data_IF_198811086928
#
_entry.id   IF_198811086928
#
_cell.length_a   1.000
_cell.length_b   1.000
_cell.length_c   1.000
_cell.angle_alpha   90.00
_cell.angle_beta   90.00
_cell.angle_gamma   90.00
#
_symmetry.space_group_name_H-M   'P 1'
#
loop_
_entity.id
_entity.type
_entity.pdbx_description
1 polymer ?
#
# COMPACT_ATOMS: atom_id res chain seq x y z
N UNK A 1 7.14 -10.90 19.09
CA UNK A 1 7.69 -9.85 20.26
C UNK A 1 8.35 -8.74 20.05
N UNK A 2 8.53 -7.31 20.87
CA UNK A 2 9.36 -6.59 20.44
C UNK A 2 10.83 -6.90 20.05
N UNK A 3 11.22 -8.19 20.68
CA UNK A 3 12.36 -8.68 20.61
C UNK A 3 13.02 -8.92 18.55
N UNK A 4 11.49 -9.45 18.22
CA UNK A 4 11.96 -9.53 17.32
C UNK A 4 11.80 -8.23 15.59
N UNK A 5 11.50 -6.52 16.93
CA UNK A 5 11.25 -5.71 16.06
C UNK A 5 12.50 -5.58 15.37
N UNK A 6 12.61 -4.58 13.91
CA UNK A 6 14.40 -3.94 13.55
C UNK A 6 14.49 -2.80 14.16
N UNK A 7 15.38 -2.49 14.73
CA UNK A 7 15.67 -1.26 15.46
C UNK A 7 16.39 -0.49 14.59
N UNK A 8 16.01 0.31 14.14
CA UNK A 8 16.45 0.84 12.78
C UNK A 8 16.99 2.80 12.47
N UNK A 9 18.17 2.81 12.81
CA UNK A 9 19.31 3.91 13.02
C UNK A 9 18.90 5.09 11.63
N UNK A 10 18.62 4.63 10.83
CA UNK A 10 18.93 5.34 9.51
C UNK A 10 18.16 4.44 8.56
N UNK A 11 17.98 5.21 7.38
CA UNK A 11 16.79 5.06 6.29
C UNK A 11 17.58 3.29 5.35
N UNK A 12 19.02 3.33 5.27
CA UNK A 12 19.90 2.73 4.89
C UNK A 12 19.75 1.27 5.48
N UNK A 13 19.78 1.01 6.74
CA UNK A 13 19.26 -0.50 7.68
C UNK A 13 18.35 -0.73 6.93
N UNK A 14 17.29 -0.61 6.25
CA UNK A 14 15.84 -0.67 5.18
C UNK A 14 16.15 -0.95 4.18
N UNK A 15 17.30 -0.61 3.41
CA UNK A 15 17.30 -1.21 2.25
C UNK A 15 17.39 -2.40 1.58
N UNK A 16 16.35 -3.48 1.12
CA UNK A 16 17.00 -4.45 0.50
C UNK A 16 17.72 -4.65 -0.33
N UNK A 17 18.80 -5.60 -0.83
CA UNK A 17 19.40 -6.03 -1.96
C UNK A 17 18.49 -6.48 -2.85
N UNK A 18 16.99 -7.23 -2.80
CA UNK A 18 16.06 -7.73 -2.86
C UNK A 18 14.97 -6.65 -3.28
N UNK A 19 14.38 -6.39 -4.18
CA UNK A 19 13.59 -5.46 -4.26
C UNK A 19 12.09 -5.35 -4.97
N UNK A 20 12.28 -7.00 -4.37
CA UNK A 20 11.03 -7.69 -4.30
C UNK A 20 10.42 -8.17 -3.11
N UNK A 21 11.19 -7.63 -2.42
CA UNK A 21 10.66 -7.83 -0.32
C UNK A 21 10.56 -6.43 -0.09
N UNK A 22 9.60 -6.38 0.87
CA UNK A 22 9.58 -4.96 2.12
C UNK A 22 9.86 -5.74 3.30
N UNK A 23 10.49 -6.08 3.70
CA UNK A 23 10.82 -6.32 5.70
C UNK A 23 9.95 -5.78 6.33
N UNK A 24 8.74 -6.76 7.27
CA UNK A 24 8.46 -6.05 8.40
C UNK A 24 8.88 -5.98 9.74
N UNK A 25 9.82 -7.26 10.17
CA UNK A 25 10.70 -7.62 11.03
C UNK A 25 11.54 -9.11 10.83
N UNK A 26 12.29 -9.06 11.56
CA UNK A 26 13.00 -10.00 11.61
C UNK A 26 12.37 -11.69 11.26
N UNK A 27 12.65 -12.50 10.28
CA UNK A 27 12.01 -13.57 10.21
C UNK A 27 10.76 -13.17 9.29
N UNK A 28 9.92 -12.34 8.88
CA UNK A 28 9.01 -11.43 8.54
C UNK A 28 9.33 -10.56 7.07
N UNK A 29 8.81 -11.05 5.90
CA UNK A 29 8.94 -9.78 5.10
C UNK A 29 7.02 -10.04 4.34
N UNK A 30 7.41 -8.99 3.42
CA UNK A 30 6.14 -9.00 2.53
C UNK A 30 6.83 -9.53 0.99
N UNK A 31 6.79 -10.83 0.58
CA UNK A 31 7.02 -11.02 -0.73
C UNK A 31 6.05 -10.56 -1.92
N UNK A 32 6.64 -9.26 -2.45
CA UNK A 32 5.93 -8.91 -3.94
C UNK A 32 5.58 -9.78 -5.34
N UNK A 33 6.66 -11.03 -4.79
CA UNK A 33 6.06 -12.28 -5.91
C UNK A 33 4.68 -12.61 -5.78
N UNK A 34 4.43 -12.88 -4.51
CA UNK A 34 3.17 -14.03 -4.25
C UNK A 34 2.55 -12.65 -3.71
N UNK A 35 2.44 -12.25 -3.30
CA UNK A 35 1.20 -11.36 -2.84
C UNK A 35 1.04 -10.21 -3.38
N UNK A 36 -0.36 -9.26 -3.14
CA UNK A 36 -0.79 -7.94 -4.10
C UNK A 36 -0.62 -6.91 -3.46
N UNK A 37 -1.98 -6.23 -3.64
CA UNK A 37 -1.89 -4.97 -2.87
C UNK A 37 -2.74 -4.87 -1.33
N UNK A 38 -2.23 -4.10 -0.42
CA UNK A 38 -2.00 -4.13 0.57
C UNK A 38 -3.05 -3.25 1.24
N UNK A 39 -3.89 -3.37 2.62
CA UNK A 39 -5.12 -3.04 3.64
C UNK A 39 -4.16 -3.29 4.44
N UNK A 40 -3.82 -1.43 5.01
CA UNK A 40 -3.58 -1.29 6.09
C UNK A 40 -4.40 -0.48 7.52
N UNK A 41 -4.89 -1.19 7.97
CA UNK A 41 -6.05 -0.83 9.11
C UNK A 41 -5.22 -0.42 10.93
N UNK A 42 -5.21 0.56 11.39
CA UNK A 42 -5.54 1.03 12.74
C UNK A 42 -5.50 2.42 13.19
N UNK A 43 -6.07 2.17 14.18
CA UNK A 43 -6.56 3.63 15.32
C UNK A 43 -5.59 4.77 15.67
N UNK A 44 -6.27 6.06 15.83
CA UNK A 44 -4.68 6.79 15.76
C UNK A 44 -3.88 6.53 16.91
N UNK A 45 -2.78 6.73 17.09
CA UNK A 45 -1.38 6.44 17.94
C UNK A 45 -1.36 4.71 18.23
N UNK A 46 -1.56 3.64 16.87
CA UNK A 46 -1.50 2.87 16.99
C UNK A 46 -0.24 2.31 16.56
N UNK A 47 1.06 3.24 15.77
CA UNK A 47 1.83 3.04 14.98
C UNK A 47 1.72 2.95 13.95
N UNK A 48 0.63 3.13 13.30
CA UNK A 48 0.15 2.64 11.36
C UNK A 48 0.74 3.91 10.97
N UNK A 49 1.01 4.95 11.14
CA UNK A 49 1.80 5.76 10.53
C UNK A 49 3.68 5.76 10.40
N UNK A 50 3.60 5.56 11.40
CA UNK A 50 5.74 5.19 11.60
C UNK A 50 5.52 3.84 10.76
N UNK A 51 4.52 2.72 10.74
CA UNK A 51 4.82 1.26 9.74
C UNK A 51 4.73 1.57 8.45
N UNK A 52 3.85 2.07 8.01
CA UNK A 52 3.40 2.91 6.58
C UNK A 52 4.70 3.52 5.87
N UNK A 53 5.37 3.98 6.93
CA UNK A 53 6.32 5.12 6.44
C UNK A 53 7.53 4.26 6.25
N UNK A 54 8.13 3.03 7.05
CA UNK A 54 9.09 2.12 6.87
C UNK A 54 8.59 1.06 5.62
N UNK A 55 7.43 0.98 5.18
CA UNK A 55 7.46 0.36 4.08
C UNK A 55 7.32 1.79 2.89
N UNK A 56 7.20 3.03 2.46
CA UNK A 56 7.36 3.52 2.41
C UNK A 56 8.67 4.00 1.82
N UNK A 57 9.71 3.88 2.51
CA UNK A 57 11.25 4.29 2.55
C UNK A 57 11.69 3.03 2.05
N UNK A 58 10.94 1.63 2.04
CA UNK A 58 11.66 0.86 1.38
C UNK A 58 11.27 1.24 0.01
N UNK A 59 10.25 1.56 -0.33
CA UNK A 59 9.32 0.96 -1.76
C UNK A 59 10.29 3.00 -2.47
N UNK A 60 10.71 3.47 -1.66
CA UNK A 60 11.44 4.25 -2.77
C UNK A 60 12.69 4.49 -2.70
N UNK A 61 13.50 3.49 -2.52
CA UNK A 61 14.82 2.63 -2.27
C UNK A 61 14.90 1.79 -3.54
N UNK A 62 13.89 0.80 -3.44
CA UNK A 62 13.78 0.09 -4.93
C UNK A 62 13.83 0.60 -6.25
N UNK A 63 13.58 2.33 -6.35
CA UNK A 63 14.21 2.74 -6.99
C UNK A 63 13.18 2.56 -8.28
N UNK A 64 13.65 4.36 -9.59
CA UNK A 64 13.18 3.70 -10.86
C UNK A 64 13.55 3.10 -11.67
N UNK A 65 13.26 2.00 -12.17
CA UNK A 65 13.49 1.52 -13.50
C UNK A 65 13.30 2.00 -14.94
N UNK A 66 13.80 1.29 -15.77
CA UNK A 66 13.33 1.59 -17.84
C UNK A 66 12.03 1.78 -17.86
N UNK A 67 11.17 0.88 -16.72
CA UNK A 67 9.71 0.59 -17.58
C UNK A 67 8.74 1.26 -17.02
N UNK A 68 9.49 2.45 -15.96
CA UNK A 68 8.43 3.36 -15.34
C UNK A 68 7.43 2.92 -13.73
N UNK A 69 8.37 2.61 -13.09
CA UNK A 69 7.90 1.88 -12.11
C UNK A 69 8.00 3.58 -10.85
N UNK A 70 6.65 3.29 -10.19
CA UNK A 70 6.31 4.91 -9.53
C UNK A 70 6.30 4.96 -7.96
N UNK A 71 6.54 5.35 -6.97
CA UNK A 71 5.71 5.99 -5.69
C UNK A 71 5.02 6.82 -5.79
N UNK A 72 3.84 6.52 -5.92
CA UNK A 72 2.83 7.63 -5.90
C UNK A 72 2.36 7.70 -4.50
N UNK A 73 2.40 9.09 -3.72
CA UNK A 73 1.98 9.26 -2.04
C UNK A 73 0.51 9.87 -2.71
N UNK A 74 -0.70 9.60 -1.86
CA UNK A 74 -2.20 10.60 -2.07
C UNK A 74 -2.56 10.38 -0.56
N UNK A 75 -2.41 11.77 -0.11
CA UNK A 75 -2.88 12.29 1.62
C UNK A 75 -3.88 13.18 1.12
N UNK A 76 -5.53 13.17 0.84
CA UNK A 76 -6.45 13.44 0.71
C UNK A 76 -6.95 14.88 2.15
N UNK A 77 -6.46 14.43 3.05
CA UNK A 77 -6.46 15.38 4.58
C UNK A 77 -5.41 16.27 4.76
N UNK A 78 -4.74 16.50 3.83
CA UNK A 78 -3.69 17.46 4.21
C UNK A 78 -2.65 17.61 5.35
N UNK A 79 -2.51 16.03 5.70
CA UNK A 79 -2.27 15.81 7.15
C UNK A 79 -0.49 16.06 6.77
N UNK A 80 -0.20 14.72 7.81
CA UNK A 80 1.52 15.13 7.91
C UNK A 80 1.77 14.58 6.18
N UNK A 81 1.58 13.64 6.15
CA UNK A 81 1.96 13.16 4.80
C UNK A 81 2.08 14.38 3.75
N UNK A 82 0.73 15.08 3.74
CA UNK A 82 1.13 16.12 2.43
C UNK A 82 1.88 17.24 2.64
N UNK A 83 2.78 17.12 3.67
CA UNK A 83 3.95 17.85 3.75
C UNK A 83 5.22 17.55 3.14
N UNK A 84 5.32 16.40 2.60
CA UNK A 84 6.23 14.96 1.72
C UNK A 84 6.12 16.43 0.14
N UNK A 85 7.46 16.14 0.46
CA UNK A 85 7.36 16.50 -1.57
C UNK A 85 6.87 15.48 -2.64
N UNK A 86 5.81 16.04 -3.44
CA UNK A 86 5.69 14.94 -4.82
C UNK A 86 4.19 14.19 -3.90
N UNK A 87 3.72 14.60 -3.53
CA UNK A 87 2.64 13.66 -2.39
C UNK A 87 1.23 14.62 -3.29
N UNK A 88 0.07 14.05 -3.79
CA UNK A 88 -1.16 14.28 -4.48
C UNK A 88 -1.84 14.96 -2.95
N UNK A 89 -2.57 16.33 -3.05
CA UNK A 89 -3.58 16.18 -1.67
C UNK A 89 -4.98 17.46 -2.67
N UNK A 90 -5.73 17.55 -2.16
CA UNK A 90 -6.94 18.24 -2.84
C UNK A 90 -6.47 19.25 -3.37
N UNK A 91 -7.25 19.88 -4.43
CA UNK A 91 -6.86 21.07 -5.10
C UNK A 91 -7.63 22.37 -4.18
N UNK A 92 -7.47 23.17 -4.48
CA UNK A 92 -8.11 24.94 -3.90
C UNK A 92 -9.56 24.57 -3.41
N UNK A 93 -10.24 23.99 -4.47
CA UNK A 93 -11.72 23.76 -4.02
C UNK A 93 -12.20 22.58 -2.86
N UNK A 94 -10.76 21.96 -2.50
CA UNK A 94 -11.44 21.11 -1.58
C UNK A 94 -12.13 19.50 -2.37
N UNK A 95 -11.56 19.52 -3.79
CA UNK A 95 -11.80 18.24 -5.00
C UNK A 95 -10.54 17.77 -5.16
N UNK A 96 -11.18 16.20 -5.90
CA UNK A 96 -9.86 14.77 -5.58
C UNK A 96 -9.63 15.23 -7.35
N UNK A 97 -9.84 15.66 -8.39
CA UNK A 97 -10.07 15.63 -9.58
C UNK A 97 -8.13 15.28 -9.72
N UNK A 98 -7.42 16.41 -9.37
CA UNK A 98 -5.97 15.53 -9.44
C UNK A 98 -5.57 13.96 -9.08
N UNK A 99 -5.76 13.81 -8.14
CA UNK A 99 -6.13 12.60 -7.48
C UNK A 99 -6.89 11.45 -8.41
N UNK A 100 -7.39 11.86 -8.98
CA UNK A 100 -8.28 11.06 -9.67
C UNK A 100 -7.54 10.50 -11.46
N UNK A 101 -7.29 11.70 -11.96
CA UNK A 101 -6.19 12.00 -13.24
C UNK A 101 -5.15 10.89 -12.72
N UNK A 102 -4.29 11.46 -11.58
CA UNK A 102 -2.95 10.44 -11.42
C UNK A 102 -2.92 9.30 -11.11
N UNK A 103 -4.40 8.53 -10.37
CA UNK A 103 -4.74 7.13 -10.22
C UNK A 103 -5.10 6.28 -11.79
N UNK A 104 -5.85 7.36 -12.46
CA UNK A 104 -5.91 6.97 -13.75
C UNK A 104 -4.94 6.76 -15.12
N UNK A 105 -3.73 7.65 -15.18
CA UNK A 105 -2.42 7.68 -15.19
C UNK A 105 -1.64 6.38 -14.75
N UNK A 106 -1.92 6.05 -13.31
CA UNK A 106 -1.24 4.87 -12.62
C UNK A 106 -1.96 3.28 -13.26
N UNK A 107 -3.25 3.25 -13.38
CA UNK A 107 -3.44 2.55 -14.06
C UNK A 107 -3.46 1.96 -15.46
N UNK A 108 -3.46 3.41 -16.54
CA UNK A 108 -2.91 3.11 -17.76
C UNK A 108 -0.87 2.49 -17.95
N UNK A 109 -0.70 2.62 -17.00
CA UNK A 109 1.03 2.18 -16.50
C UNK A 109 0.34 1.01 -16.61
N UNK A 110 0.22 0.16 -15.45
CA UNK A 110 -0.45 -0.84 -15.63
C UNK A 110 -0.31 -1.98 -16.81
N UNK A 111 -1.58 -1.28 -17.54
CA UNK A 111 -1.69 -2.14 -18.71
C UNK A 111 -0.12 -1.75 -19.99
N UNK A 112 0.09 -1.05 -19.86
CA UNK A 112 1.75 -0.81 -20.56
C UNK A 112 2.65 -1.76 -19.85
N UNK A 113 2.71 -1.88 -18.59
CA UNK A 113 3.58 -2.89 -18.21
C UNK A 113 3.41 -4.47 -18.60
N UNK A 114 2.14 -4.42 -18.79
CA UNK A 114 1.15 -5.81 -18.81
C UNK A 114 1.66 -6.39 -20.32
N UNK A 115 1.30 -4.96 -21.08
CA UNK A 115 1.73 -5.39 -22.94
C UNK A 115 3.24 -5.70 -23.04
N UNK A 116 4.15 -5.30 -22.18
CA UNK A 116 5.34 -5.43 -22.59
C UNK A 116 5.58 -6.89 -22.60
N UNK A 117 5.36 -7.41 -20.92
CA UNK A 117 5.27 -8.73 -20.20
C UNK A 117 4.88 -9.61 -21.21
N UNK A 118 4.06 -9.32 -22.11
CA UNK A 118 3.23 -10.08 -22.69
C UNK A 118 4.24 -10.30 -24.18
N UNK A 119 4.79 -9.37 -24.37
CA UNK A 119 5.60 -9.19 -25.86
C UNK A 119 6.71 -9.93 -25.42
N UNK A 120 7.61 -9.82 -24.15
CA UNK A 120 8.18 -10.88 -23.76
C UNK A 120 7.96 -12.09 -23.79
N UNK A 121 6.92 -12.71 -22.89
CA UNK A 121 6.66 -13.71 -23.13
C UNK A 121 6.04 -14.92 -24.52
N UNK A 122 5.98 -13.70 -25.32
CA UNK A 122 5.87 -14.71 -26.89
C UNK A 122 7.27 -14.99 -26.99
N UNK A 123 8.27 -14.25 -27.16
CA UNK A 123 9.39 -14.15 -27.44
C UNK A 123 9.97 -15.37 -26.90
N UNK A 124 10.01 -15.36 -25.69
CA UNK A 124 10.28 -16.45 -24.94
C UNK A 124 9.84 -18.19 -24.91
N UNK A 125 8.58 -17.77 -25.14
CA UNK A 125 7.48 -19.17 -25.86
C UNK A 125 7.32 -19.56 -24.10
N UNK A 126 7.55 -18.55 -22.93
CA UNK A 126 7.26 -19.16 -21.75
C UNK A 126 6.49 -17.71 -20.58
N UNK A 127 5.47 -18.02 -19.80
CA UNK A 127 5.67 -16.89 -19.03
C UNK A 127 6.82 -15.87 -18.30
N UNK A 128 6.80 -14.89 -18.56
CA UNK A 128 7.84 -14.16 -17.93
C UNK A 128 7.02 -13.16 -16.45
N UNK A 129 7.86 -13.18 -15.89
CA UNK A 129 7.02 -12.29 -14.69
C UNK A 129 7.50 -10.99 -14.70
N UNK A 130 7.37 -10.08 -14.20
CA UNK A 130 7.69 -8.86 -13.61
C UNK A 130 9.00 -8.88 -12.95
N UNK A 131 9.62 -9.77 -12.14
CA UNK A 131 10.65 -9.43 -11.78
C UNK A 131 11.57 -10.52 -12.45
N UNK A 132 11.23 -11.08 -13.82
CA UNK A 132 12.26 -11.75 -14.83
C UNK A 132 12.57 -10.99 -15.52
N UNK A 133 12.00 -9.76 -15.78
CA UNK A 133 12.16 -9.02 -16.71
C UNK A 133 12.72 -7.44 -16.24
N UNK A 134 13.56 -8.04 -15.12
CA UNK A 134 14.41 -6.56 -14.59
C UNK A 134 13.40 -5.44 -13.74
N UNK A 135 11.68 -5.61 -14.00
CA UNK A 135 11.29 -4.37 -13.75
C UNK A 135 11.13 -4.68 -11.77
N UNK A 136 11.22 -3.27 -11.25
CA UNK A 136 11.17 -2.42 -10.02
C UNK A 136 9.66 -2.50 -9.56
N UNK A 137 9.16 -2.89 -8.48
CA UNK A 137 8.50 -2.87 -8.19
C UNK A 137 7.22 -1.69 -8.21
N UNK A 138 5.89 -0.87 -8.45
CA UNK A 138 5.36 0.08 -8.34
C UNK A 138 4.69 0.21 -7.26
N UNK A 139 4.44 1.61 -6.67
CA UNK A 139 3.09 1.77 -5.63
C UNK A 139 2.26 2.71 -5.60
N UNK A 140 1.10 2.69 -5.12
CA UNK A 140 0.06 3.95 -5.04
C UNK A 140 -0.13 3.81 -3.65
N UNK A 141 0.42 4.67 -2.61
CA UNK A 141 -0.19 4.66 -1.22
C UNK A 141 -1.49 5.18 -1.19
N UNK A 142 -2.45 5.15 -0.58
CA UNK A 142 -3.73 6.03 -0.59
C UNK A 142 -4.04 5.98 1.17
N UNK A 143 -3.61 7.27 1.57
CA UNK A 143 -3.67 7.45 3.27
C UNK A 143 -5.20 7.98 3.24
N UNK A 144 -5.99 7.74 4.02
CA UNK A 144 -6.90 7.37 4.49
C UNK A 144 -8.55 7.38 3.17
N UNK A 145 -8.37 6.32 2.76
CA UNK A 145 -9.37 5.85 1.61
C UNK A 145 -10.87 5.94 1.77
N UNK A 146 -10.86 6.00 3.34
CA UNK A 146 -12.64 6.29 3.23
C UNK A 146 -13.47 7.43 2.67
N UNK A 147 -12.28 8.49 3.22
CA UNK A 147 -12.16 10.38 3.67
C UNK A 147 -12.47 10.80 1.81
N UNK A 148 -10.99 9.93 1.20
CA UNK A 148 -11.03 10.29 -0.07
C UNK A 148 -12.25 9.59 -0.85
N UNK A 149 -12.48 8.30 -0.58
CA UNK A 149 -13.68 7.82 -1.53
C UNK A 149 -15.43 8.53 -0.81
N UNK A 150 -15.39 9.35 -0.34
CA UNK A 150 -16.39 10.49 0.09
C UNK A 150 -16.82 11.52 -0.41
N UNK A 151 -15.75 11.69 -1.11
CA UNK A 151 -15.52 12.75 -1.60
C UNK A 151 -16.05 12.97 -2.99
N UNK A 152 -15.80 11.98 -3.88
CA UNK A 152 -16.28 12.06 -5.18
C UNK A 152 -17.81 11.57 -5.12
N UNK A 153 -18.44 12.85 -6.38
CA UNK A 153 -20.25 13.03 -6.17
C UNK A 153 -20.47 11.83 -6.59
N UNK A 154 -21.57 10.87 -5.96
CA UNK A 154 -22.65 9.57 -6.72
C UNK A 154 -22.53 9.63 -8.37
N UNK A 155 -23.15 10.78 -8.39
CA UNK A 155 -23.21 11.23 -9.94
C UNK A 155 -22.67 12.20 -10.38
N UNK A 156 -21.73 11.88 -11.45
CA UNK A 156 -20.86 13.05 -12.25
C UNK A 156 -21.66 14.06 -12.76
N UNK A 157 -21.48 15.42 -12.96
CA UNK A 157 -21.91 16.22 -13.83
C UNK A 157 -21.64 16.21 -15.18
N UNK A 158 -22.17 17.59 -16.12
CA UNK A 158 -22.61 17.33 -17.02
C UNK A 158 -20.66 18.04 -17.51
N UNK A 159 -20.06 18.73 -16.68
CA UNK A 159 -19.11 19.51 -17.27
C UNK A 159 -17.91 18.78 -16.97
N UNK A 160 -17.99 17.36 -15.84
CA UNK A 160 -17.14 16.70 -15.72
C UNK A 160 -17.35 15.39 -15.39
N UNK A 161 -17.54 14.85 -16.26
CA UNK A 161 -18.63 13.74 -16.35
C UNK A 161 -17.51 11.98 -15.91
N UNK A 162 -15.98 12.34 -16.08
CA UNK A 162 -14.90 11.59 -15.49
C UNK A 162 -15.23 11.59 -13.65
N UNK A 163 -15.51 12.74 -13.28
CA UNK A 163 -15.39 13.06 -11.71
C UNK A 163 -16.39 12.40 -11.04
N UNK A 164 -16.64 10.88 -10.73
CA UNK A 164 -17.38 10.31 -9.47
C UNK A 164 -16.85 9.62 -8.81
N UNK A 165 -17.83 9.07 -8.08
CA UNK A 165 -17.46 7.80 -7.14
C UNK A 165 -17.47 6.40 -8.15
N UNK A 166 -18.12 6.39 -9.15
CA UNK A 166 -17.91 5.07 -10.13
C UNK A 166 -16.58 4.96 -10.81
N UNK A 167 -16.59 6.13 -10.48
CA UNK A 167 -14.88 6.20 -12.22
C UNK A 167 -13.54 6.05 -10.91
N UNK A 168 -13.93 6.84 -9.25
CA UNK A 168 -13.04 6.35 -8.63
C UNK A 168 -12.69 4.64 -8.20
N UNK A 169 -14.28 4.12 -7.50
CA UNK A 169 -14.16 2.81 -7.32
C UNK A 169 -13.79 2.06 -8.93
N UNK A 170 -13.79 2.09 -10.00
CA UNK A 170 -13.94 1.19 -10.90
C UNK A 170 -12.12 1.37 -11.19
N UNK A 171 -11.26 2.64 -11.62
CA UNK A 171 -10.08 2.56 -11.56
C UNK A 171 -9.35 1.64 -10.20
N UNK A 172 -9.52 2.53 -8.75
CA UNK A 172 -9.41 1.49 -7.83
C UNK A 172 -9.57 -0.34 -7.97
N UNK A 173 -10.58 -0.42 -8.18
CA UNK A 173 -11.00 -2.34 -8.94
C UNK A 173 -9.76 -2.76 -9.97
N UNK A 174 -9.38 -2.16 -11.02
CA UNK A 174 -8.51 -2.33 -11.89
C UNK A 174 -7.29 -2.47 -11.44
N UNK A 175 -6.69 -1.40 -10.59
CA UNK A 175 -5.34 -1.70 -9.72
C UNK A 175 -5.30 -2.48 -9.01
N UNK A 176 -6.00 -2.82 -8.02
CA UNK A 176 -5.94 -3.65 -7.01
C UNK A 176 -6.05 -5.07 -7.55
N UNK A 177 -6.78 -5.40 -8.65
CA UNK A 177 -7.03 -6.66 -9.07
C UNK A 177 -6.09 -7.15 -10.31
N UNK A 178 -5.33 -6.21 -11.12
CA UNK A 178 -4.84 -6.56 -12.03
C UNK A 178 -3.21 -5.71 -12.05
N UNK A 179 -2.98 -5.29 -11.06
CA UNK A 179 -1.53 -3.87 -10.83
C UNK A 179 -0.15 -5.65 -10.36
N UNK A 180 -1.06 -6.82 -9.57
CA UNK A 180 0.31 -7.33 -9.13
C UNK A 180 1.30 -8.24 -10.20
N UNK A 181 0.43 -8.39 -11.26
CA UNK A 181 1.25 -9.50 -12.10
C UNK A 181 1.50 -8.59 -13.42
N UNK A 182 1.51 -7.02 -12.90
CA UNK A 182 2.94 -5.83 -13.46
C UNK A 182 3.59 -5.50 -12.78
N UNK A 183 3.48 -6.23 -11.34
CA UNK A 183 4.56 -5.43 -10.16
C UNK A 183 3.57 -3.83 -9.78
N UNK A 184 3.03 -4.00 -9.88
CA UNK A 184 2.19 -2.72 -9.57
C UNK A 184 0.98 -3.15 -8.33
N UNK A 185 1.02 -2.30 -6.94
CA UNK A 185 0.62 -2.55 -5.85
C UNK A 185 0.21 -1.40 -5.37
N UNK A 186 -1.07 -1.13 -4.36
CA UNK A 186 -1.94 -0.41 -4.18
C UNK A 186 -1.60 -0.79 -2.54
N UNK A 187 -1.36 0.07 -1.79
CA UNK A 187 -0.94 0.31 -0.26
C UNK A 187 -2.58 1.23 0.46
N UNK A 188 -3.83 0.36 0.78
CA UNK A 188 -4.54 1.16 1.25
C UNK A 188 -4.72 1.26 2.73
N UNK A 189 -4.95 2.56 3.60
CA UNK A 189 -4.86 3.12 4.81
C UNK A 189 -6.23 3.32 4.90
N UNK A 190 -6.71 3.08 6.16
CA UNK A 190 -8.03 2.87 6.90
C UNK A 190 -7.49 2.87 8.33
N UNK A 191 -8.65 4.21 8.72
CA UNK A 191 -8.05 4.82 9.95
C UNK A 191 -9.57 3.92 11.19
N UNK A 192 -10.65 2.66 10.60
CA UNK A 192 -11.13 1.36 11.41
C UNK A 192 -11.13 0.84 10.06
N UNK A 193 -11.35 -0.49 10.30
CA UNK A 193 -11.51 -1.39 9.52
C UNK A 193 -13.28 -2.01 9.04
N UNK A 194 -13.94 -0.11 9.82
CA UNK A 194 -15.42 -0.75 10.03
C UNK A 194 -16.14 -0.82 8.24
N UNK A 195 -17.32 -1.27 8.49
CA UNK A 195 -18.01 -1.73 7.31
C UNK A 195 -19.13 -0.63 7.25
N UNK A 196 -19.27 -0.15 8.34
CA UNK A 196 -20.67 1.00 8.04
C UNK A 196 -20.42 2.10 7.46
N UNK A 197 -21.40 2.63 6.74
CA UNK A 197 -21.74 3.67 6.24
C UNK A 197 -20.58 4.32 5.07
N UNK A 198 -20.93 3.41 4.22
CA UNK A 198 -19.99 3.84 3.06
C UNK A 198 -18.01 3.22 3.64
N UNK A 199 -18.05 2.58 4.37
CA UNK A 199 -16.67 1.73 4.99
C UNK A 199 -16.13 0.84 3.58
N UNK A 200 -14.88 0.24 4.11
CA UNK A 200 -14.61 -0.63 3.25
C UNK A 200 -15.18 -1.70 2.35
N UNK A 201 -15.16 -1.66 1.41
CA UNK A 201 -15.96 -2.35 0.20
C UNK A 201 -15.49 -3.64 0.28
N UNK A 202 -16.51 -4.97 0.23
CA UNK A 202 -16.20 -5.95 0.33
C UNK A 202 -15.01 -6.60 -0.91
N UNK A 203 -15.01 -5.80 -2.23
CA UNK A 203 -14.09 -6.09 -2.94
C UNK A 203 -12.60 -5.74 -2.66
N UNK A 204 -12.53 -4.54 -1.98
CA UNK A 204 -10.86 -4.31 -1.70
C UNK A 204 -9.90 -5.06 -0.77
N UNK A 205 -11.45 -5.21 0.16
CA UNK A 205 -10.77 -6.37 1.39
C UNK A 205 -10.77 -7.37 0.86
N UNK A 206 -11.30 -8.34 0.01
CA UNK A 206 -10.85 -9.53 -0.68
C UNK A 206 -9.60 -9.41 -1.41
N UNK A 207 -9.48 -8.56 -2.44
CA UNK A 207 -8.15 -8.00 -3.03
C UNK A 207 -7.40 -7.74 -2.41
N UNK A 208 -7.03 -7.27 -1.44
CA UNK A 208 -5.74 -7.08 -0.99
C UNK A 208 -5.15 -8.19 -0.37
N UNK A 209 -4.24 -9.04 -0.58
CA UNK A 209 -3.76 -10.06 -0.34
C UNK A 209 -3.07 -10.40 0.66
N UNK A 210 -2.44 -9.09 1.14
CA UNK A 210 -1.72 -8.57 2.53
C UNK A 210 -2.81 -7.90 3.25
N UNK A 211 -2.77 -8.02 4.51
CA UNK A 211 -3.20 -7.44 5.15
C UNK A 211 -2.71 -7.11 6.76
N UNK A 212 -2.34 -6.20 7.61
CA UNK A 212 -2.31 -5.42 8.36
C UNK A 212 -3.14 -4.73 9.54
N UNK A 213 -3.39 -4.90 10.76
CA UNK A 213 -3.86 -4.31 11.53
C UNK A 213 -3.33 -3.88 12.87
N UNK A 214 -2.83 -2.87 12.75
CA UNK A 214 -2.25 -2.08 13.78
C UNK A 214 -2.70 -1.63 15.34
N UNK A 215 -1.93 -1.84 16.21
CA UNK A 215 -2.75 -2.38 18.02
C UNK A 215 -4.33 -3.19 17.82
N UNK A 216 -3.96 -4.63 17.39
CA UNK A 216 -5.39 -4.92 16.89
C UNK A 216 -6.27 -5.35 18.35
N UNK A 217 -7.78 -5.69 17.73
CA UNK A 217 -8.44 -6.01 18.71
C UNK A 217 -8.92 -6.70 17.92
N UNK A 218 -9.76 -8.03 18.55
CA UNK A 218 -10.89 -9.33 18.17
C UNK A 218 -12.27 -8.92 17.30
N UNK A 219 -12.89 -7.16 17.78
CA UNK A 219 -13.57 -7.05 16.69
C UNK A 219 -13.09 -6.44 15.72
N UNK A 220 -12.16 -5.68 15.42
CA UNK A 220 -11.76 -4.94 14.27
C UNK A 220 -10.86 -6.36 13.56
N UNK A 221 -10.35 -7.21 14.28
CA UNK A 221 -9.72 -8.32 13.17
C UNK A 221 -10.96 -9.13 12.65
N UNK A 222 -12.38 -9.28 12.87
CA UNK A 222 -13.11 -10.41 12.70
C UNK A 222 -13.73 -9.66 11.54
N UNK A 223 -13.49 -8.56 10.98
CA UNK A 223 -13.73 -7.56 9.91
C UNK A 223 -12.57 -7.39 8.91
N UNK A 224 -11.59 -7.99 9.49
CA UNK A 224 -10.22 -8.17 8.19
C UNK A 224 -10.31 -9.70 7.64
N UNK A 225 -10.24 -10.20 8.73
CA UNK A 225 -10.16 -11.83 8.39
C UNK A 225 -11.25 -12.95 8.73
N UNK A 226 -11.56 -13.46 8.06
CA UNK A 226 -12.56 -15.22 8.68
C UNK A 226 -12.28 -15.14 10.18
N UNK A 227 -13.10 -16.08 11.07
CA UNK A 227 -12.74 -16.16 12.34
C UNK A 227 -12.43 -17.58 12.75
N UNK A 228 -11.99 -18.25 11.56
CA UNK A 228 -11.03 -19.27 11.74
C UNK A 228 -9.25 -19.00 11.60
N UNK A 229 -9.67 -17.70 11.01
CA UNK A 229 -8.17 -17.07 10.73
C UNK A 229 -7.15 -16.51 11.65
N UNK A 230 -8.03 -16.26 13.42
CA UNK A 230 -7.97 -15.59 14.30
C UNK A 230 -8.11 -16.21 15.67
N UNK A 231 -8.89 -17.92 15.22
CA UNK A 231 -8.76 -18.39 16.40
C UNK A 231 -7.97 -18.65 17.47
N UNK A 232 -6.95 -19.09 17.20
CA UNK A 232 -5.42 -19.28 17.93
C UNK A 232 -4.44 -17.97 18.94
N UNK A 233 -5.28 -16.42 18.13
CA UNK A 233 -4.82 -15.03 19.20
C UNK A 233 -4.62 -15.39 20.42
N UNK A 234 -3.76 -15.67 21.15
CA UNK A 234 -3.72 -15.73 22.60
C UNK A 234 -4.38 -13.95 22.89
N UNK A 235 -5.06 -13.22 24.20
CA UNK A 235 -5.52 -12.29 24.24
C UNK A 235 -4.35 -11.62 24.81
N UNK A 236 -4.00 -10.74 24.45
CA UNK A 236 -2.62 -9.66 25.23
C UNK A 236 -3.09 -8.25 25.09
N UNK A 237 -1.97 -7.66 25.72
CA UNK A 237 -2.17 -5.50 25.36
C UNK A 237 -1.37 -5.72 24.48
N UNK A 238 -1.55 -5.36 23.51
CA UNK A 238 -0.87 -4.62 21.92
C UNK A 238 -0.67 -3.21 22.31
N UNK A 239 0.72 -2.68 22.03
CA UNK A 239 1.50 -1.29 21.80
C UNK A 239 1.63 -0.96 20.59
N UNK A 240 2.22 0.09 20.87
CA UNK A 240 1.96 1.29 18.92
C UNK A 240 3.07 0.17 18.08
N UNK A 241 2.74 0.02 17.19
CA UNK A 241 3.93 -0.78 16.04
C UNK A 241 3.61 -2.40 15.99
N UNK A 242 3.14 -3.01 17.15
CA UNK A 242 2.41 -4.37 17.39
C UNK A 242 1.16 -4.25 16.36
N UNK A 243 1.68 -5.58 15.04
CA UNK A 243 0.06 -5.75 14.45
C UNK A 243 -0.01 -6.95 13.89
N UNK A 244 -1.32 -7.33 13.91
CA UNK A 244 -1.45 -8.65 13.08
C UNK A 244 -1.54 -8.47 11.45
N UNK A 245 -0.75 -9.75 11.41
CA UNK A 245 -0.30 -9.96 9.53
C UNK A 245 -0.82 -10.93 9.32
N UNK A 246 -1.00 -10.90 7.63
CA UNK A 246 -1.33 -12.14 7.03
C UNK A 246 -1.20 -11.37 5.54
N UNK A 247 -0.32 -12.36 4.51
CA UNK A 247 0.13 -12.35 3.18
C UNK A 247 -0.29 -13.69 2.74
N UNK A 248 -0.58 -13.75 1.35
CA UNK A 248 -0.23 -15.05 0.55
C UNK A 248 1.09 -15.23 -0.36
N UNK A 249 1.82 -15.34 1.11
CA UNK A 249 3.25 -15.90 0.72
C UNK A 249 3.57 -17.58 1.08
N UNK A 250 2.71 -18.29 1.78
CA UNK A 250 2.84 -19.58 2.03
C UNK A 250 3.12 -19.77 3.36
N UNK A 251 3.74 -18.60 3.73
CA UNK A 251 4.00 -19.04 5.34
C UNK A 251 3.04 -18.40 6.50
N UNK A 252 2.80 -16.65 5.95
CA UNK A 252 2.07 -16.34 6.56
C UNK A 252 0.31 -16.02 6.18
N UNK A 253 0.62 -17.08 5.71
CA UNK A 253 -1.29 -16.78 5.14
C UNK A 253 -2.19 -16.71 5.97
N UNK A 254 -2.14 -17.82 6.90
CA UNK A 254 -2.59 -17.13 8.93
C UNK A 254 -2.16 -15.85 9.17
N UNK A 255 -2.96 -15.47 10.33
CA UNK A 255 -2.39 -14.17 10.62
C UNK A 255 -1.57 -14.50 11.67
N UNK A 256 -0.37 -13.45 11.86
CA UNK A 256 0.62 -13.70 12.37
C UNK A 256 0.88 -12.55 13.57
N UNK A 257 1.59 -12.59 14.28
CA UNK A 257 1.20 -11.31 15.42
C UNK A 257 3.32 -10.67 14.91
N UNK A 258 3.40 -9.34 14.48
CA UNK A 258 4.67 -8.61 14.12
C UNK A 258 4.40 -7.38 14.75
N UNK A 259 5.82 -6.85 14.88
CA UNK A 259 6.04 -5.71 15.06
C UNK A 259 6.77 -5.10 14.20
N UNK A 260 6.42 -4.17 13.87
CA UNK A 260 7.07 -3.19 12.93
C UNK A 260 7.86 -2.22 13.33
N UNK A 261 9.30 -1.78 12.31
CA UNK A 261 10.29 -1.25 12.90
C UNK A 261 10.42 0.03 13.90
N UNK A 262 11.24 -0.27 14.45
CA UNK A 262 11.53 1.07 15.89
C UNK A 262 12.32 1.93 15.12
N UNK A 263 11.75 2.83 14.32
CA UNK A 263 12.68 4.18 13.62
C UNK A 263 13.27 5.11 14.36
N UNK A 264 14.75 4.91 14.76
CA UNK A 264 15.66 5.96 15.73
C UNK A 264 16.19 7.11 14.67
N UNK A 265 14.69 7.81 13.91
CA UNK A 265 15.95 8.83 13.44
C UNK A 265 14.66 9.57 12.59
N UNK A 266 14.75 11.22 12.04
CA UNK A 266 13.98 11.36 11.67
C UNK A 266 13.06 11.15 10.06
N UNK A 267 11.94 10.36 10.40
CA UNK A 267 11.65 9.57 9.26
C UNK A 267 10.93 10.48 8.37
N UNK A 268 10.06 11.20 8.54
CA UNK A 268 9.45 12.32 7.91
C UNK A 268 10.72 13.07 6.55
N UNK A 269 11.80 13.29 7.32
CA UNK A 269 12.94 14.10 6.34
C UNK A 269 13.53 13.00 6.06
N UNK A 270 14.14 11.51 6.43
CA UNK A 270 14.32 10.82 5.25
C UNK A 270 13.39 10.83 4.46
N UNK A 271 12.40 10.14 4.54
CA UNK A 271 11.62 9.81 3.49
C UNK A 271 11.43 11.07 2.45
N UNK A 272 11.39 12.05 2.93
CA UNK A 272 10.92 13.51 2.10
C UNK A 272 12.79 13.40 1.02
N UNK A 273 13.71 13.03 1.35
CA UNK A 273 15.03 13.49 1.13
C UNK A 273 15.06 11.99 0.02
N UNK A 274 14.78 10.57 0.08
CA UNK A 274 13.93 9.85 -0.89
C UNK A 274 13.52 9.96 -1.71
N UNK A 275 12.12 10.99 -1.42
CA UNK A 275 11.13 11.27 -2.58
C UNK A 275 12.12 12.12 -3.43
N UNK A 276 12.67 13.13 -2.91
CA UNK A 276 13.31 14.34 -3.93
C UNK A 276 13.71 13.48 -4.67
N UNK A 277 14.76 12.38 -4.38
CA UNK A 277 16.09 11.73 -5.15
C UNK A 277 15.34 10.46 -6.32
N UNK A 278 13.98 10.46 -5.71
CA UNK A 278 13.15 9.51 -6.91
C UNK A 278 13.14 10.24 -7.86
N UNK A 279 12.17 11.32 -7.41
CA UNK A 279 11.95 12.03 -8.89
C UNK A 279 12.48 12.63 -9.14
N UNK A 280 13.82 12.88 -9.39
CA UNK A 280 15.15 13.41 -9.75
C UNK A 280 15.40 12.69 -11.22
N UNK A 281 15.38 11.33 -11.37
CA UNK A 281 15.52 10.39 -11.83
C UNK A 281 14.52 9.99 -12.70
#
# INVERSE_FOLDING_TARGET
>A
TIDRALKVHSPEELKQTDVTRLIVQDGACIDLRTSGSMLVAGKTRSGKTTGIIALLIQAAQAGRDGHGSELMVIDPKQAELSRLPHTYTLDKNGEARGILEAMKQYAERIAIRQQYLNQLSEQKGDAVKWWDAGMHPSFLFIDEYVALRSLFPKRSSKEAPEYSLDEFDGLLRRIVTMGASAGCFAIISVAEASVQEGGLPAMIRSACSTKILFRPTLPEGRLMWDSEKLKDFPSRVYGPGDAWFSSTDGVHDNVSYVHFPVMQFAVYRALGELLEEYYRK
#
